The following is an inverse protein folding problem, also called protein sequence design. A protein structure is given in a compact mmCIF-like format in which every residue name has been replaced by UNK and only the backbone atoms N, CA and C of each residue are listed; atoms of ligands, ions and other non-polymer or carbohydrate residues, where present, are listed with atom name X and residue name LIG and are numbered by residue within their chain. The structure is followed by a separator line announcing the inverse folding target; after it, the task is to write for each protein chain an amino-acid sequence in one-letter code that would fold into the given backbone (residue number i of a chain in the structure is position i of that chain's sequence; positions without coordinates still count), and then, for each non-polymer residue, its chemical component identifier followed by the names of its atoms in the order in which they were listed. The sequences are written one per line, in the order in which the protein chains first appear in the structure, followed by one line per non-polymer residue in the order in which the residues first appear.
data_IF_549227886051
#
_entry.id   IF_549227886051
#
_cell.length_a   1.000
_cell.length_b   1.000
_cell.length_c   1.000
_cell.angle_alpha   90.00
_cell.angle_beta   90.00
_cell.angle_gamma   90.00
#
_symmetry.space_group_name_H-M   'P 1'
#
loop_
_entity.id
_entity.type
_entity.pdbx_description
1 polymer ?
#
# COMPACT_ATOMS: atom_id res chain seq x y z
N UNK A 1 0.33 -10.92 -17.64
CA UNK A 1 -0.63 -9.79 -16.40
C UNK A 1 -0.15 -10.26 -15.05
N UNK A 2 -0.21 -11.91 -15.13
CA UNK A 2 0.81 -12.56 -13.83
C UNK A 2 1.66 -11.33 -12.53
N UNK A 3 2.57 -11.22 -13.61
CA UNK A 3 4.11 -11.26 -12.68
C UNK A 3 4.08 -10.01 -12.42
N UNK A 4 3.38 -8.68 -13.75
CA UNK A 4 2.62 -7.61 -13.82
C UNK A 4 2.20 -7.19 -12.60
N UNK A 5 1.09 -7.78 -12.03
CA UNK A 5 0.00 -7.91 -10.70
C UNK A 5 0.84 -8.46 -9.67
N UNK A 6 1.85 -9.46 -9.45
CA UNK A 6 2.66 -9.66 -8.53
C UNK A 6 3.93 -8.65 -7.85
N UNK A 7 4.06 -8.11 -8.94
CA UNK A 7 5.44 -7.08 -9.23
C UNK A 7 4.45 -5.33 -8.47
N UNK A 8 3.39 -5.30 -8.63
CA UNK A 8 2.27 -4.51 -7.85
C UNK A 8 2.25 -4.76 -6.53
N UNK A 9 1.59 -5.63 -6.14
CA UNK A 9 1.18 -6.27 -5.29
C UNK A 9 2.76 -5.95 -4.23
N UNK A 10 3.91 -6.36 -4.88
CA UNK A 10 5.07 -6.18 -3.59
C UNK A 10 5.66 -4.54 -3.53
N UNK A 11 5.10 -3.75 -4.58
CA UNK A 11 5.22 -2.33 -4.48
C UNK A 11 4.38 -1.87 -3.29
N UNK A 12 3.04 -2.46 -3.47
CA UNK A 12 2.51 -1.88 -2.46
C UNK A 12 1.81 -2.34 -0.95
N UNK A 13 2.52 -3.55 -0.99
CA UNK A 13 2.73 -4.65 0.36
C UNK A 13 3.21 -3.47 1.35
N UNK A 14 3.71 -2.52 1.05
CA UNK A 14 3.89 -1.88 2.46
C UNK A 14 3.03 -0.33 2.89
N UNK A 15 1.69 -0.57 1.97
CA UNK A 15 0.99 0.53 1.91
C UNK A 15 0.03 0.66 3.01
N UNK A 16 -0.32 1.85 3.92
CA UNK A 16 -1.09 1.72 4.69
C UNK A 16 -2.35 2.00 3.93
N UNK A 17 -2.51 2.29 2.83
CA UNK A 17 -4.05 3.15 2.23
C UNK A 17 -4.39 1.94 1.32
N UNK A 18 -3.33 1.00 0.26
CA UNK A 18 -3.58 -0.03 -0.45
C UNK A 18 -3.60 -0.86 -0.50
N UNK A 19 -4.49 -2.23 -0.69
CA UNK A 19 -4.34 -3.58 -0.83
C UNK A 19 -4.25 -3.85 -2.38
N UNK A 20 -3.42 -4.60 -2.81
CA UNK A 20 -3.45 -5.53 -4.01
C UNK A 20 -3.69 -6.64 -3.49
N UNK A 21 -4.89 -7.70 -3.94
CA UNK A 21 -5.34 -8.95 -3.56
C UNK A 21 -5.43 -9.49 -5.28
N UNK A 22 -5.41 -11.08 -5.13
CA UNK A 22 -5.90 -11.54 -5.62
C UNK A 22 -6.95 -12.54 -5.49
N UNK A 23 -7.77 -13.30 -6.09
CA UNK A 23 -9.02 -14.35 -5.67
C UNK A 23 -8.67 -15.67 -6.69
N UNK A 24 -8.28 -16.87 -6.71
CA UNK A 24 -8.60 -17.83 -7.43
C UNK A 24 -10.11 -18.25 -7.67
N UNK A 25 -10.84 -17.66 -8.64
CA UNK A 25 -12.06 -18.41 -8.86
C UNK A 25 -12.61 -19.85 -9.25
N UNK A 26 -11.12 -20.48 -9.45
CA UNK A 26 -11.70 -21.85 -9.68
C UNK A 26 -11.70 -22.52 -8.38
N UNK A 27 -11.18 -21.79 -7.39
CA UNK A 27 -11.48 -22.44 -6.03
C UNK A 27 -12.69 -21.42 -4.97
N UNK A 28 -12.86 -20.25 -5.72
CA UNK A 28 -13.72 -19.31 -4.53
C UNK A 28 -14.99 -18.91 -5.46
N UNK A 29 -15.59 -20.17 -5.99
CA UNK A 29 -16.76 -19.84 -7.51
C UNK A 29 -17.95 -18.88 -6.38
N UNK A 30 -18.07 -18.90 -5.72
CA UNK A 30 -19.40 -18.35 -4.90
C UNK A 30 -18.92 -16.57 -4.64
N UNK A 31 -17.63 -16.26 -4.40
CA UNK A 31 -17.33 -14.94 -4.23
C UNK A 31 -17.00 -14.51 -4.92
N UNK A 32 -16.72 -15.40 -6.36
CA UNK A 32 -16.36 -14.73 -7.87
C UNK A 32 -17.85 -14.14 -8.08
N UNK A 33 -19.30 -14.94 -7.98
CA UNK A 33 -19.89 -14.75 -8.89
C UNK A 33 -20.43 -13.79 -8.14
N UNK A 34 -20.65 -13.29 -6.80
CA UNK A 34 -21.17 -12.25 -6.16
C UNK A 34 -20.78 -10.98 -6.66
N UNK A 35 -19.24 -10.97 -6.46
CA UNK A 35 -18.57 -9.85 -7.51
C UNK A 35 -18.59 -9.86 -8.72
N UNK A 36 -19.59 -10.39 -9.45
CA UNK A 36 -19.79 -10.37 -11.42
C UNK A 36 -18.53 -11.15 -12.18
N UNK A 37 -17.84 -11.76 -11.82
CA UNK A 37 -16.85 -11.74 -12.52
C UNK A 37 -17.19 -13.36 -13.31
N UNK A 38 -16.76 -12.16 -14.90
CA UNK A 38 -17.48 -13.56 -15.66
C UNK A 38 -16.23 -13.78 -16.93
N UNK A 39 -14.90 -13.68 -16.72
CA UNK A 39 -13.91 -14.26 -17.35
C UNK A 39 -12.88 -13.53 -16.89
N UNK A 40 -12.07 -14.66 -16.87
CA UNK A 40 -10.63 -14.04 -16.88
C UNK A 40 -9.31 -13.19 -17.35
N UNK A 41 -8.59 -12.32 -17.01
CA UNK A 41 -8.43 -11.61 -15.79
C UNK A 41 -9.58 -10.84 -15.56
N UNK A 42 -10.14 -10.43 -14.65
CA UNK A 42 -11.14 -9.41 -14.45
C UNK A 42 -10.75 -8.24 -13.24
N UNK A 43 -10.48 -7.30 -13.07
CA UNK A 43 -9.68 -6.20 -12.31
C UNK A 43 -11.09 -5.69 -11.62
N UNK A 44 -10.91 -5.47 -10.30
CA UNK A 44 -12.38 -4.58 -9.94
C UNK A 44 -11.06 -3.87 -9.06
N UNK A 45 -11.62 -2.64 -8.31
CA UNK A 45 -10.91 -1.52 -7.42
C UNK A 45 -12.53 -1.43 -6.39
N UNK A 46 -11.69 -1.14 -5.35
CA UNK A 46 -12.68 -0.64 -3.72
C UNK A 46 -12.16 0.15 -3.26
N UNK A 47 -12.76 1.57 -3.73
CA UNK A 47 -12.65 2.62 -2.87
C UNK A 47 -13.25 2.56 -1.30
N UNK A 48 -12.24 3.37 -0.48
CA UNK A 48 -13.07 2.76 0.86
C UNK A 48 -13.99 4.01 1.42
N UNK A 49 -15.00 3.51 1.71
CA UNK A 49 -16.42 4.00 2.31
C UNK A 49 -17.83 3.60 1.52
N UNK A 50 -16.77 3.07 -0.47
CA UNK A 50 -18.06 2.92 -1.08
C UNK A 50 -18.50 1.23 -1.37
N UNK A 51 -18.24 0.82 -0.12
CA UNK A 51 -19.20 -0.90 0.11
C UNK A 51 -18.47 -1.79 -0.65
N UNK A 52 -19.10 -3.25 -0.97
CA UNK A 52 -18.20 -4.08 -1.44
C UNK A 52 -18.65 -4.46 -2.93
N UNK A 53 -19.19 -3.79 -3.44
CA UNK A 53 -19.58 -4.49 -4.73
C UNK A 53 -18.20 -3.79 -6.21
N UNK A 54 -17.65 -3.34 -5.80
CA UNK A 54 -16.17 -2.99 -6.52
C UNK A 54 -16.66 -2.52 -7.76
N UNK A 55 -15.61 -1.47 -8.19
CA UNK A 55 -15.78 -0.96 -9.89
C UNK A 55 -14.79 -1.67 -10.77
N UNK A 56 -15.73 -1.65 -11.39
CA UNK A 56 -14.71 -2.38 -12.75
C UNK A 56 -13.46 -1.56 -13.33
N UNK A 57 -12.14 -1.76 -13.29
CA UNK A 57 -11.03 -1.19 -13.96
C UNK A 57 -11.24 -1.50 -15.34
N UNK A 58 -11.00 -0.50 -16.43
CA UNK A 58 -10.93 -0.43 -18.01
C UNK A 58 -9.41 0.34 -17.99
N UNK A 59 -8.82 0.85 -17.24
CA UNK A 59 -7.50 0.92 -17.99
C UNK A 59 -6.77 -0.02 -18.57
N UNK A 60 -5.20 0.75 -18.19
CA UNK A 60 -4.02 -0.16 -19.21
C UNK A 60 -3.80 -1.09 -17.84
N UNK A 61 -3.36 -2.28 -18.85
CA UNK A 61 -3.26 -3.55 -17.39
C UNK A 61 -1.37 -3.65 -17.89
N UNK A 62 -0.40 -3.11 -18.28
CA UNK A 62 0.56 -2.71 -17.79
C UNK A 62 0.80 -2.09 -16.46
N UNK A 63 2.31 -2.40 -15.85
CA UNK A 63 2.72 -1.91 -14.18
C UNK A 63 2.47 -0.51 -14.33
N UNK A 64 2.53 0.52 -15.41
CA UNK A 64 2.75 2.07 -14.92
C UNK A 64 1.33 2.17 -15.14
N UNK A 65 0.43 1.78 -15.54
CA UNK A 65 -0.94 2.15 -15.96
C UNK A 65 -1.92 2.12 -14.61
N UNK A 66 -1.38 0.93 -14.23
CA UNK A 66 -2.17 -0.21 -12.77
C UNK A 66 -1.82 0.92 -11.67
N UNK A 67 -0.16 1.08 -11.63
CA UNK A 67 0.12 2.13 -10.43
C UNK A 67 0.21 3.50 -10.78
N UNK A 68 -0.42 4.48 -11.76
CA UNK A 68 -0.60 5.42 -11.72
C UNK A 68 -1.92 5.28 -11.05
N UNK A 69 -2.94 4.27 -11.65
CA UNK A 69 -4.52 4.69 -11.28
C UNK A 69 -4.49 4.35 -9.78
N UNK A 70 -3.78 3.48 -9.20
CA UNK A 70 -3.72 3.38 -7.68
C UNK A 70 -3.09 4.50 -7.25
N UNK A 71 -2.19 5.56 -7.58
CA UNK A 71 -1.65 6.55 -7.18
C UNK A 71 -2.89 8.04 -7.42
N UNK A 72 -3.50 7.56 -8.16
CA UNK A 72 -4.30 8.92 -8.68
C UNK A 72 -5.77 8.71 -7.64
N UNK A 73 -6.09 7.46 -7.59
CA UNK A 73 -7.64 7.23 -7.56
C UNK A 73 -7.64 6.53 -5.66
N UNK A 74 -6.67 5.73 -5.14
CA UNK A 74 -6.90 5.05 -4.55
C UNK A 74 -5.81 5.34 -3.21
N UNK A 75 -5.16 5.40 -3.37
CA UNK A 75 -3.62 6.22 -2.57
C UNK A 75 -4.46 7.06 -1.85
N UNK A 76 -4.84 7.09 -0.62
CA UNK A 76 -4.27 7.92 0.86
C UNK A 76 -2.80 8.32 1.32
N UNK A 77 -2.25 9.34 0.78
CA UNK A 77 -1.07 9.07 1.25
C UNK A 77 -0.99 9.62 2.64
N UNK A 78 -0.52 9.21 3.69
CA UNK A 78 -0.32 9.59 4.94
C UNK A 78 0.39 11.07 5.08
N UNK A 79 -0.54 12.18 5.43
CA UNK A 79 0.54 13.30 5.38
C UNK A 79 1.04 13.52 6.73
N UNK A 80 2.11 13.69 6.77
CA UNK A 80 3.03 13.86 8.27
C UNK A 80 2.56 15.15 8.77
N UNK A 81 2.05 16.12 8.24
CA UNK A 81 1.88 17.58 8.71
C UNK A 81 0.27 17.73 8.89
N UNK A 82 -0.50 17.72 8.51
CA UNK A 82 -1.79 17.75 9.17
C UNK A 82 -2.67 16.31 9.47
N UNK A 83 -1.76 15.34 9.47
CA UNK A 83 -2.21 13.54 9.30
C UNK A 83 -3.22 13.22 9.29
N UNK A 84 -3.77 13.62 7.87
CA UNK A 84 -4.82 13.35 6.75
C UNK A 84 -4.47 12.10 6.49
N UNK A 85 -5.19 11.14 6.49
CA UNK A 85 -4.85 9.85 5.65
C UNK A 85 -3.70 8.64 6.50
N UNK A 86 -3.73 8.94 7.69
CA UNK A 86 -2.69 8.22 8.84
C UNK A 86 -3.94 7.41 9.86
N UNK A 87 -3.23 6.76 10.20
CA UNK A 87 -3.43 5.03 11.36
C UNK A 87 -3.34 5.78 12.53
N UNK A 88 -3.80 5.31 13.67
CA UNK A 88 -3.72 6.09 15.15
C UNK A 88 -2.10 5.46 15.05
N UNK A 89 -1.40 4.21 14.56
CA UNK A 89 0.07 4.02 14.91
C UNK A 89 0.90 4.95 14.27
N UNK A 90 0.30 5.26 12.88
CA UNK A 90 1.13 6.32 12.49
C UNK A 90 1.35 7.41 12.96
N UNK A 91 0.10 8.02 13.22
CA UNK A 91 -0.12 9.29 14.06
C UNK A 91 1.04 9.33 15.12
N UNK A 92 0.47 8.57 16.28
CA UNK A 92 1.69 8.50 16.87
C UNK A 92 3.01 8.11 17.04
N UNK A 93 2.99 7.54 15.70
CA UNK A 93 4.83 7.51 15.21
C UNK A 93 5.26 9.23 14.88
N UNK A 94 4.60 9.11 14.03
CA UNK A 94 4.58 11.03 13.95
C UNK A 94 5.34 11.97 14.93
N UNK A 95 4.03 11.90 16.07
CA UNK A 95 4.23 12.35 17.01
C UNK A 95 5.18 12.64 17.92
N UNK A 96 5.47 11.35 18.42
CA UNK A 96 6.97 10.76 19.08
C UNK A 96 8.65 11.00 18.04
N UNK A 97 8.36 11.31 16.66
CA UNK A 97 8.91 11.55 16.12
C UNK A 97 9.39 12.77 15.59
N UNK A 98 8.17 13.93 15.09
CA UNK A 98 8.34 15.25 15.14
C UNK A 98 9.60 16.16 16.48
N UNK A 99 9.04 15.24 17.79
CA UNK A 99 9.77 16.03 19.22
C UNK A 99 11.16 15.91 18.88
N UNK A 100 11.54 14.87 18.05
CA UNK A 100 13.13 14.15 17.93
C UNK A 100 14.12 15.23 16.94
N UNK A 101 15.36 15.61 17.70
CA UNK A 101 15.84 16.19 16.50
C UNK A 101 16.07 15.14 15.34
N UNK A 102 16.46 16.41 13.67
CA UNK A 102 16.53 15.88 13.11
C UNK A 102 17.65 14.48 13.04
N UNK A 103 18.63 14.77 13.56
CA UNK A 103 20.15 13.74 13.52
C UNK A 103 19.16 12.32 14.36
N UNK A 104 18.41 12.13 15.16
CA UNK A 104 17.96 11.16 15.61
C UNK A 104 16.85 10.61 14.57
N UNK A 105 16.01 11.31 14.14
CA UNK A 105 15.28 10.66 13.12
C UNK A 105 16.23 10.35 11.86
N UNK A 106 17.67 10.79 11.24
CA UNK A 106 18.31 10.86 10.54
C UNK A 106 19.19 9.32 10.62
N UNK A 107 19.75 9.03 11.86
CA UNK A 107 19.72 7.89 13.08
C UNK A 107 18.79 6.80 12.62
N UNK A 108 17.70 6.88 12.69
CA UNK A 108 16.78 6.22 12.74
C UNK A 108 16.02 5.45 11.03
N UNK A 109 16.39 6.32 10.19
CA UNK A 109 16.56 6.15 8.52
C UNK A 109 17.35 4.90 8.37
N UNK A 110 19.00 5.87 9.23
CA UNK A 110 19.65 4.63 8.69
C UNK A 110 19.86 3.74 8.82
N UNK A 111 19.49 3.53 10.22
CA UNK A 111 19.35 1.84 10.81
C UNK A 111 17.97 1.04 10.16
N UNK A 112 16.76 1.69 9.57
CA UNK A 112 15.95 1.20 9.00
C UNK A 112 16.37 0.64 7.49
N UNK A 113 17.16 2.06 7.14
CA UNK A 113 17.15 1.29 5.25
C UNK A 113 18.80 -0.03 5.27
N UNK A 114 19.44 -0.03 6.55
CA UNK A 114 20.00 -1.41 7.14
C UNK A 114 19.31 -2.56 6.97
N UNK A 115 18.14 -2.45 7.66
CA UNK A 115 17.19 -3.54 8.32
C UNK A 115 16.36 -3.64 6.74
N UNK A 116 16.18 -3.06 5.58
CA UNK A 116 15.51 -3.50 4.69
C UNK A 116 16.51 -4.34 3.77
N UNK A 117 15.86 -5.48 3.99
CA UNK A 117 16.55 -6.68 3.00
C UNK A 117 15.56 -8.01 2.37
N UNK A 118 15.77 -8.42 1.59
CA UNK A 118 14.71 -9.33 0.81
C UNK A 118 14.38 -10.63 2.19
N UNK A 119 15.35 -11.17 3.02
CA UNK A 119 15.09 -11.99 3.53
C UNK A 119 13.94 -11.27 5.12
N UNK A 120 13.48 -10.54 5.10
CA UNK A 120 12.50 -9.98 6.35
C UNK A 120 11.19 -10.83 6.19
N UNK A 121 10.35 -11.01 6.87
CA UNK A 121 9.12 -11.60 7.18
C UNK A 121 8.25 -10.24 6.42
N UNK A 122 7.23 -10.59 5.56
CA UNK A 122 6.25 -9.67 5.04
C UNK A 122 5.67 -8.70 6.15
N UNK A 123 5.07 -9.15 7.72
CA UNK A 123 4.89 -7.99 7.95
C UNK A 123 5.82 -6.98 8.34
N UNK A 124 6.92 -7.57 8.74
CA UNK A 124 8.17 -6.66 9.30
C UNK A 124 8.50 -5.98 8.02
N UNK A 125 8.55 -6.07 6.86
CA UNK A 125 9.53 -5.30 5.99
C UNK A 125 8.13 -4.05 5.66
N UNK A 126 7.02 -4.66 5.82
CA UNK A 126 5.69 -3.28 6.16
C UNK A 126 6.19 -2.68 6.50
N UNK A 127 6.18 -3.17 7.92
CA UNK A 127 6.67 -2.32 9.26
C UNK A 127 7.63 -1.49 8.95
N UNK A 128 8.94 -1.71 8.67
CA UNK A 128 9.94 -0.86 8.16
C UNK A 128 10.07 0.13 7.04
N UNK A 129 9.17 -0.13 5.94
CA UNK A 129 9.09 0.77 4.64
C UNK A 129 8.04 2.17 5.28
N UNK A 130 7.35 1.50 5.59
CA UNK A 130 5.89 2.35 6.39
C UNK A 130 7.04 3.00 7.49
N UNK A 131 7.64 3.16 8.40
CA UNK A 131 8.10 3.99 9.13
C UNK A 131 9.57 4.80 8.28
N UNK A 132 10.07 4.22 7.01
CA UNK A 132 10.96 4.66 6.55
C UNK A 132 10.21 5.98 5.44
N UNK A 133 8.98 5.45 5.05
CA UNK A 133 8.26 6.63 4.62
C UNK A 133 8.13 7.79 5.09
N UNK A 134 7.30 7.52 6.49
CA UNK A 134 7.12 8.65 6.82
C UNK A 134 8.33 9.21 7.84
N UNK A 135 9.36 8.77 8.05
CA UNK A 135 10.81 9.52 8.73
C UNK A 135 11.67 10.29 6.98
N UNK A 136 11.42 10.16 6.25
CA UNK A 136 11.65 10.16 4.58
C UNK A 136 10.97 11.93 4.53
N UNK A 137 9.75 11.41 5.04
CA UNK A 137 8.66 12.98 4.46
C UNK A 137 9.07 14.01 5.86
N UNK A 138 9.03 13.39 6.67
CA UNK A 138 9.45 14.70 8.17
C UNK A 138 10.98 15.33 8.18
N UNK A 139 11.26 14.78 7.10
CA UNK A 139 12.83 15.26 6.91
C UNK A 139 13.04 15.96 5.61
N UNK A 140 12.03 15.88 4.21
CA UNK A 140 11.66 16.34 2.95
C UNK A 140 11.09 17.85 3.43
#
# INVERSE_FOLDING_TARGET
MKQTWEDLGTEYESSSSVLIADADCTQEQELCQEHGVKGYPTIKYYPAGEGREGKPYQGGRDKDSLKKFVQDTLEVKCDVNSKEGCTDKEIKFIDSMKEKASADRQAQITRLDKMKGDKMKPELKAWVMQRLSILRSLEA
#
